data_IF_626186058065
#
_entry.id   IF_626186058065
#
_cell.length_a   1.000
_cell.length_b   1.000
_cell.length_c   1.000
_cell.angle_alpha   90.00
_cell.angle_beta   90.00
_cell.angle_gamma   90.00
#
_symmetry.space_group_name_H-M   'P 1'
#
loop_
_entity.id
_entity.type
_entity.pdbx_description
1 polymer ?
#
# COMPACT_ATOMS: atom_id res chain seq x y z
N UNK A 1 23.10 8.25 -5.22
CA UNK A 1 21.53 7.30 -5.10
C UNK A 1 21.72 7.17 -6.36
N UNK A 2 21.62 5.75 -7.01
CA UNK A 2 21.63 5.53 -8.25
C UNK A 2 20.32 5.81 -9.38
N UNK A 3 20.30 5.76 -10.64
CA UNK A 3 18.98 6.07 -11.43
C UNK A 3 18.00 4.68 -10.89
N UNK A 4 18.55 3.88 -11.05
CA UNK A 4 17.39 2.53 -10.27
C UNK A 4 16.76 2.64 -9.22
N UNK A 5 17.56 3.30 -8.51
CA UNK A 5 17.09 3.51 -6.94
C UNK A 5 15.70 4.38 -7.20
N UNK A 6 16.20 5.38 -7.31
CA UNK A 6 15.14 6.52 -8.00
C UNK A 6 13.82 6.33 -8.57
N UNK A 7 14.00 5.32 -9.71
CA UNK A 7 12.84 5.18 -10.54
C UNK A 7 12.18 4.01 -9.39
N UNK A 8 12.75 2.78 -8.74
CA UNK A 8 12.18 2.20 -7.87
C UNK A 8 11.50 2.90 -6.71
N UNK A 9 11.97 4.29 -6.04
CA UNK A 9 11.47 4.60 -5.23
C UNK A 9 10.29 5.07 -5.87
N UNK A 10 10.14 5.97 -6.64
CA UNK A 10 8.72 6.21 -7.72
C UNK A 10 7.80 5.44 -7.96
N UNK A 11 8.09 4.48 -8.16
CA UNK A 11 6.84 3.08 -9.01
C UNK A 11 6.38 2.51 -7.09
N UNK A 12 7.23 2.45 -5.98
CA UNK A 12 6.70 2.16 -4.77
C UNK A 12 5.76 3.37 -4.17
N UNK A 13 6.27 4.92 -4.59
CA UNK A 13 5.33 5.74 -3.82
C UNK A 13 3.88 6.02 -4.45
N UNK A 14 4.11 5.55 -6.12
CA UNK A 14 3.10 5.49 -6.57
C UNK A 14 1.63 4.52 -6.85
N UNK A 15 2.23 3.45 -6.01
CA UNK A 15 1.67 2.16 -5.23
C UNK A 15 1.09 2.54 -4.03
N UNK A 16 1.62 3.18 -3.09
CA UNK A 16 1.20 3.59 -1.80
C UNK A 16 0.18 4.84 -2.44
N UNK A 17 0.42 5.50 -2.97
CA UNK A 17 -0.82 6.76 -3.24
C UNK A 17 -2.28 5.94 -3.77
N UNK A 18 -1.80 5.10 -4.66
CA UNK A 18 -3.12 4.01 -5.28
C UNK A 18 -3.38 3.13 -4.14
N UNK A 19 -3.10 2.70 -3.37
CA UNK A 19 -3.09 2.00 -2.13
C UNK A 19 -4.06 3.08 -0.96
N UNK A 20 -3.85 4.15 -1.22
CA UNK A 20 -4.43 5.44 -0.16
C UNK A 20 -5.96 5.36 -0.81
N UNK A 21 -5.85 5.69 -2.01
CA UNK A 21 -7.32 5.81 -2.78
C UNK A 21 -7.95 4.86 -2.72
N UNK A 22 -7.95 3.58 -2.48
CA UNK A 22 -8.63 2.42 -2.25
C UNK A 22 -9.14 2.84 -0.86
N UNK A 23 -8.24 2.17 0.18
CA UNK A 23 -8.50 2.40 1.29
C UNK A 23 -8.96 3.85 2.00
N UNK A 24 -9.16 4.64 1.18
CA UNK A 24 -9.52 6.05 2.22
C UNK A 24 -10.74 6.52 1.32
N UNK A 25 -11.05 6.44 0.02
CA UNK A 25 -12.40 7.03 -0.69
C UNK A 25 -13.08 6.10 -1.06
N UNK A 26 -12.15 5.40 -1.59
CA UNK A 26 -13.08 4.00 -2.37
C UNK A 26 -13.43 2.93 -1.17
N UNK A 27 -12.94 2.97 -0.29
CA UNK A 27 -13.11 1.88 0.85
C UNK A 27 -13.40 0.75 0.56
N UNK A 28 -12.16 0.11 -0.26
CA UNK A 28 -12.39 -0.86 -1.29
C UNK A 28 -11.19 -1.79 -0.65
N UNK A 29 -10.65 -2.50 0.37
CA UNK A 29 -9.39 -3.28 0.79
C UNK A 29 -9.09 -4.10 0.52
N UNK A 30 -10.00 -4.88 -0.73
CA UNK A 30 -9.51 -6.28 -1.23
C UNK A 30 -8.76 -5.62 -2.50
N UNK A 31 -8.83 -4.62 -3.34
CA UNK A 31 -8.05 -3.94 -3.85
C UNK A 31 -6.81 -3.84 -3.44
N UNK A 32 -6.62 -2.62 -2.45
CA UNK A 32 -5.22 -2.60 -1.93
C UNK A 32 -4.76 -3.55 -1.32
N UNK A 33 -4.90 -4.55 -1.19
CA UNK A 33 -4.62 -5.80 -0.80
C UNK A 33 -4.01 -6.99 -1.67
N UNK A 34 -4.86 -6.82 -3.19
CA UNK A 34 -4.27 -7.00 -4.59
C UNK A 34 -2.90 -6.67 -4.53
N UNK A 35 -3.05 -5.43 -4.36
CA UNK A 35 -1.48 -4.11 -5.25
C UNK A 35 -0.43 -4.77 -4.43
N UNK A 36 -1.00 -4.25 -2.91
CA UNK A 36 0.19 -5.16 -1.89
C UNK A 36 0.86 -6.53 -2.42
N UNK A 37 0.24 -7.40 -2.50
CA UNK A 37 0.61 -8.94 -2.89
C UNK A 37 1.23 -8.44 -4.15
N UNK A 38 0.87 -8.39 -5.39
CA UNK A 38 1.27 -8.35 -6.85
C UNK A 38 2.83 -6.90 -6.55
N UNK A 39 2.75 -6.19 -6.00
CA UNK A 39 4.06 -5.35 -6.57
C UNK A 39 4.46 -5.37 -5.18
N UNK A 40 4.27 -7.00 -4.22
CA UNK A 40 5.37 -7.07 -3.08
C UNK A 40 5.84 -6.02 -2.27
N UNK A 41 4.53 -5.27 -1.83
CA UNK A 41 4.68 -4.19 -0.51
C UNK A 41 4.98 -4.41 0.35
N UNK A 42 5.30 -4.07 1.56
CA UNK A 42 5.20 -4.41 2.79
C UNK A 42 4.38 -3.16 3.55
N UNK A 43 3.87 -3.93 4.58
CA UNK A 43 2.91 -2.61 5.58
C UNK A 43 3.79 -1.30 6.01
N UNK A 44 4.92 -1.75 6.30
CA UNK A 44 6.30 -0.98 6.70
C UNK A 44 6.30 -0.14 5.46
N UNK A 45 6.11 -0.46 4.47
CA UNK A 45 6.55 0.65 3.36
C UNK A 45 5.39 1.43 3.10
N UNK A 46 4.21 0.82 3.57
CA UNK A 46 3.37 2.01 3.06
C UNK A 46 2.84 2.94 4.25
N UNK A 47 3.11 2.17 5.68
CA UNK A 47 3.18 3.60 6.85
C UNK A 47 4.47 4.42 6.94
N UNK A 48 5.57 3.90 6.36
CA UNK A 48 6.63 5.41 6.50
C UNK A 48 6.67 5.85 5.08
N UNK A 49 5.76 5.91 3.78
CA UNK A 49 5.58 6.87 3.24
C UNK A 49 4.32 7.81 3.29
N UNK A 50 3.45 7.33 4.41
CA UNK A 50 2.14 8.02 4.51
C UNK A 50 1.50 7.89 5.52
N UNK A 51 1.10 9.27 6.16
CA UNK A 51 0.55 8.98 7.20
C UNK A 51 -1.38 9.16 7.15
N UNK A 52 -1.77 9.09 5.72
CA UNK A 52 -3.14 9.60 6.01
C UNK A 52 -3.81 7.78 5.91
N UNK A 53 -3.07 6.97 6.56
CA UNK A 53 -4.05 5.88 6.94
C UNK A 53 -3.80 5.79 8.23
N UNK A 54 -5.32 5.95 8.90
CA UNK A 54 -5.38 5.66 10.28
C UNK A 54 -5.03 4.00 10.64
N UNK A 55 -4.82 4.16 12.06
CA UNK A 55 -4.47 2.59 12.60
C UNK A 55 -5.75 1.23 12.22
N UNK A 56 -7.03 2.03 12.03
CA UNK A 56 -8.03 1.12 12.40
C UNK A 56 -8.24 0.71 10.50
N UNK A 57 -7.96 1.52 9.57
CA UNK A 57 -8.13 1.09 8.32
C UNK A 57 -6.72 -0.30 8.18
N UNK A 58 -5.62 0.71 8.40
CA UNK A 58 -4.08 -0.23 8.31
C UNK A 58 -4.48 -1.98 8.90
N UNK A 59 -5.54 -1.70 10.02
CA UNK A 59 -5.42 -3.35 10.74
C UNK A 59 -6.99 -3.96 9.58
N UNK A 60 -7.32 -3.15 9.22
CA UNK A 60 -8.56 -4.06 7.97
C UNK A 60 -7.62 -4.22 6.65
N UNK A 61 -6.91 -3.22 6.40
CA UNK A 61 -5.88 -3.86 5.11
C UNK A 61 -5.05 -5.04 5.39
N UNK A 62 -4.76 -4.97 6.47
CA UNK A 62 -3.72 -6.43 7.26
C UNK A 62 -4.52 -7.42 6.78
N UNK A 63 -5.64 -7.62 7.42
CA UNK A 63 -6.62 -8.62 7.59
C UNK A 63 -7.12 -9.05 6.17
N UNK A 64 -7.55 -7.93 5.28
CA UNK A 64 -7.68 -8.45 3.59
C UNK A 64 -6.59 -8.70 2.93
N UNK A 65 -5.01 -8.41 3.75
CA UNK A 65 -4.08 -9.00 2.91
C UNK A 65 -3.97 -10.50 3.25
N UNK A 66 -4.00 -10.44 4.60
CA UNK A 66 -4.46 -12.31 5.51
C UNK A 66 -4.64 -13.38 4.44
N UNK A 67 -6.55 -13.01 4.08
CA UNK A 67 -7.73 -13.65 3.83
C UNK A 67 -7.00 -13.89 2.74
N UNK A 68 -6.07 -13.07 1.78
CA UNK A 68 -6.12 -13.58 0.17
C UNK A 68 -4.51 -14.29 0.04
N UNK A 69 -4.42 -14.57 1.21
CA UNK A 69 -2.93 -15.65 1.52
C UNK A 69 -2.88 -16.81 1.43
#
# INVERSE_FOLDING_TARGET
MDVQDIKRNSELSESVVEIVKFVKYERNFDKAAQIIIEKNITMTNIVERTLRIQMFELAKLCDAVLAKK
#
